data_IF_973043085521
#
_entry.id   IF_973043085521
#
_cell.length_a   1.000
_cell.length_b   1.000
_cell.length_c   1.000
_cell.angle_alpha   90.00
_cell.angle_beta   90.00
_cell.angle_gamma   90.00
#
_symmetry.space_group_name_H-M   'P 1'
#
loop_
_entity.id
_entity.type
_entity.pdbx_description
1 polymer ?
#
# COMPACT_ATOMS: atom_id res chain seq x y z
N UNK A 1 8.93 -5.48 21.01
CA UNK A 1 7.56 -6.52 20.43
C UNK A 1 7.10 -5.50 20.64
N UNK A 2 6.18 -5.13 20.15
CA UNK A 2 4.86 -4.10 20.05
C UNK A 2 3.80 -4.77 20.85
N UNK A 3 2.41 -4.42 20.93
CA UNK A 3 1.36 -5.05 21.83
C UNK A 3 0.46 -4.94 20.49
N UNK A 4 -0.29 -6.02 20.16
CA UNK A 4 -1.34 -5.55 19.38
C UNK A 4 -2.83 -4.96 19.79
N UNK A 5 -2.81 -3.70 18.76
CA UNK A 5 -4.07 -3.11 19.25
C UNK A 5 -5.22 -3.44 18.79
N UNK A 6 -6.18 -2.90 19.79
CA UNK A 6 -7.80 -2.70 19.38
C UNK A 6 -8.35 -1.10 19.09
N UNK A 7 -9.49 -1.11 18.80
CA UNK A 7 -10.10 0.06 18.43
C UNK A 7 -9.88 1.39 20.26
N UNK A 8 -10.28 0.44 21.23
CA UNK A 8 -10.52 1.24 22.03
C UNK A 8 -9.19 1.41 22.32
N UNK A 9 -7.97 0.92 22.72
CA UNK A 9 -6.48 1.17 22.64
C UNK A 9 -6.24 2.49 22.06
N UNK A 10 -6.57 2.11 20.78
CA UNK A 10 -6.13 2.95 19.81
C UNK A 10 -6.86 4.58 20.63
N UNK A 11 -8.25 4.75 20.65
CA UNK A 11 -8.81 5.76 21.06
C UNK A 11 -8.51 6.32 22.67
N UNK A 12 -8.30 5.60 23.48
CA UNK A 12 -8.01 5.78 24.40
C UNK A 12 -6.10 6.82 24.88
N UNK A 13 -5.06 5.51 23.97
CA UNK A 13 -4.30 6.33 23.64
C UNK A 13 -3.68 7.86 23.43
N UNK A 14 -4.77 8.26 21.85
CA UNK A 14 -4.63 9.29 21.34
C UNK A 14 -5.41 10.20 22.31
N UNK A 15 -6.42 9.75 22.88
CA UNK A 15 -6.88 10.96 23.69
C UNK A 15 -5.81 11.53 25.14
N UNK A 16 -5.32 10.29 25.36
CA UNK A 16 -4.45 10.71 26.59
C UNK A 16 -2.56 11.01 25.84
N UNK A 17 -2.45 10.57 25.57
CA UNK A 17 -1.17 10.97 25.36
C UNK A 17 -0.48 11.53 23.78
N UNK A 18 -1.95 11.90 22.90
CA UNK A 18 -1.93 12.43 21.37
C UNK A 18 -1.13 11.34 20.52
N UNK A 19 -0.83 10.41 21.20
CA UNK A 19 -0.29 9.23 19.87
C UNK A 19 -0.25 8.04 20.17
N UNK A 20 -0.21 6.93 19.26
CA UNK A 20 -0.52 5.37 19.75
C UNK A 20 0.68 4.72 18.54
N UNK A 21 1.07 3.82 19.35
CA UNK A 21 1.87 2.67 18.35
C UNK A 21 1.43 1.24 18.60
N UNK A 22 1.28 0.42 17.89
CA UNK A 22 1.36 -1.20 17.73
C UNK A 22 1.16 -2.30 16.59
N UNK A 23 0.92 -3.44 16.81
CA UNK A 23 0.81 -4.22 15.61
C UNK A 23 -1.11 -4.10 15.24
N UNK A 24 -1.36 -3.83 14.11
CA UNK A 24 -2.90 -4.15 13.46
C UNK A 24 -3.20 -4.50 12.27
N UNK A 25 -4.46 -5.19 12.17
CA UNK A 25 -4.12 -5.74 10.72
C UNK A 25 -4.52 -4.98 10.00
N UNK A 26 -4.23 -5.04 8.52
CA UNK A 26 -4.37 -4.09 7.84
C UNK A 26 -6.01 -3.34 7.03
N UNK A 27 -6.51 -4.76 7.13
CA UNK A 27 -8.32 -4.37 7.13
C UNK A 27 -9.00 -3.55 8.44
N UNK A 28 -8.44 -4.14 9.50
CA UNK A 28 -8.54 -3.23 11.05
C UNK A 28 -8.11 -1.93 11.03
N UNK A 29 -6.78 -1.78 10.72
CA UNK A 29 -6.11 -0.01 10.03
C UNK A 29 -7.16 0.84 9.34
N UNK A 30 -7.52 0.00 8.07
CA UNK A 30 -8.32 0.98 7.48
C UNK A 30 -9.95 1.10 8.01
N UNK A 31 -10.28 0.16 8.21
CA UNK A 31 -11.96 0.46 9.26
C UNK A 31 -11.69 1.17 10.18
N UNK A 32 -10.84 1.45 11.06
CA UNK A 32 -10.86 2.44 12.16
C UNK A 32 -10.66 3.68 11.51
N UNK A 33 -10.44 4.52 10.69
CA UNK A 33 -10.21 5.65 9.75
C UNK A 33 -11.73 6.27 9.80
N UNK A 34 -12.54 5.86 9.31
CA UNK A 34 -13.90 6.82 9.62
C UNK A 34 -14.83 6.99 11.02
N UNK A 35 -14.19 5.70 11.84
CA UNK A 35 -14.75 5.72 13.67
C UNK A 35 -13.56 6.47 14.30
N UNK A 36 -12.15 6.90 14.20
CA UNK A 36 -11.90 8.22 14.57
C UNK A 36 -11.96 9.30 14.06
N UNK A 37 -12.02 9.54 12.63
CA UNK A 37 -12.80 10.86 12.21
C UNK A 37 -13.93 11.60 13.24
N UNK A 38 -14.93 10.54 13.44
CA UNK A 38 -16.20 10.54 14.11
C UNK A 38 -15.99 10.38 15.52
N UNK A 39 -14.91 10.74 16.19
CA UNK A 39 -14.23 10.14 17.65
C UNK A 39 -14.10 11.58 17.82
N UNK A 40 -13.36 12.42 17.21
CA UNK A 40 -12.22 13.32 17.69
C UNK A 40 -13.04 14.39 16.74
N UNK A 41 -13.75 14.38 15.96
CA UNK A 41 -14.33 15.44 14.81
C UNK A 41 -13.19 16.25 13.75
N UNK A 42 -11.77 15.21 13.67
CA UNK A 42 -10.87 15.70 12.80
C UNK A 42 -10.95 14.77 11.66
N UNK A 43 -9.82 15.34 10.65
CA UNK A 43 -10.02 13.91 9.66
C UNK A 43 -8.78 13.35 9.46
N UNK A 44 -8.51 12.04 9.70
CA UNK A 44 -7.40 11.40 9.32
C UNK A 44 -6.90 11.09 8.08
N UNK A 45 -5.72 11.24 8.05
CA UNK A 45 -5.16 11.63 6.91
C UNK A 45 -3.70 10.58 6.79
N UNK A 46 -3.52 9.96 5.79
CA UNK A 46 -2.32 8.97 5.83
C UNK A 46 -1.38 9.42 4.08
N UNK A 47 -0.45 9.00 4.33
CA UNK A 47 0.14 9.42 3.22
C UNK A 47 -0.76 8.94 2.12
N UNK A 48 -0.81 8.30 1.54
CA UNK A 48 -1.59 8.12 0.87
C UNK A 48 -3.18 8.40 0.35
N UNK A 49 -3.75 9.04 1.31
CA UNK A 49 -4.57 10.51 1.60
C UNK A 49 -3.76 11.83 0.87
N UNK A 50 -2.63 11.76 1.90
CA UNK A 50 -2.18 13.39 1.12
C UNK A 50 -1.47 13.01 -0.35
N UNK A 51 -0.94 12.24 -0.21
CA UNK A 51 -0.73 11.99 -1.98
C UNK A 51 -1.76 12.47 -3.25
N UNK A 52 -2.95 11.98 -3.02
CA UNK A 52 -4.04 12.29 -4.43
C UNK A 52 -4.63 13.42 -3.45
N UNK A 53 -4.48 14.10 -2.11
CA UNK A 53 -4.78 15.50 -2.26
C UNK A 53 -3.58 16.50 -2.79
N UNK A 54 -2.51 16.11 -2.51
CA UNK A 54 -1.19 16.67 -3.49
C UNK A 54 -1.42 17.10 -5.12
N UNK A 55 -1.69 16.00 -5.74
CA UNK A 55 -2.23 15.52 -7.20
C UNK A 55 -3.61 17.17 -6.92
N UNK A 56 -5.06 16.87 -6.61
CA UNK A 56 -5.71 17.83 -6.92
C UNK A 56 -6.72 17.17 -5.55
N UNK A 57 -6.73 18.90 -4.47
CA UNK A 57 -7.71 18.76 -3.68
C UNK A 57 -9.19 18.69 -3.75
N UNK A 58 -9.49 19.13 -5.03
CA UNK A 58 -10.82 18.34 -5.29
C UNK A 58 -11.16 17.43 -5.73
N UNK A 59 -10.14 16.56 -6.63
CA UNK A 59 -10.54 15.07 -7.00
C UNK A 59 -10.54 14.31 -5.57
N UNK A 60 -9.39 14.50 -5.13
CA UNK A 60 -9.57 14.20 -3.32
C UNK A 60 -10.85 13.98 -2.76
N UNK A 61 -11.53 15.28 -2.52
CA UNK A 61 -12.72 15.47 -1.89
C UNK A 61 -13.82 14.97 -2.55
N UNK A 62 -13.65 15.16 -3.98
CA UNK A 62 -14.65 14.33 -4.52
C UNK A 62 -14.97 12.72 -4.32
N UNK A 63 -13.63 12.19 -4.65
CA UNK A 63 -13.74 10.49 -4.37
C UNK A 63 -13.84 10.07 -2.67
N UNK A 64 -13.37 11.02 -1.61
CA UNK A 64 -13.74 10.51 -0.24
C UNK A 64 -15.11 11.06 -0.28
N UNK A 65 -16.01 12.11 -0.43
CA UNK A 65 -17.35 12.37 -0.34
C UNK A 65 -18.43 11.38 -1.11
N UNK A 66 -17.72 10.49 -2.30
CA UNK A 66 -18.93 9.79 -3.22
C UNK A 66 -18.28 8.03 -3.40
N UNK A 67 -17.33 8.18 -2.35
CA UNK A 67 -16.70 6.56 -2.11
C UNK A 67 -15.41 5.79 -3.39
N UNK A 68 -15.44 6.84 -3.87
CA UNK A 68 -14.79 6.36 -5.09
C UNK A 68 -13.62 5.14 -4.69
N UNK A 69 -13.77 4.32 -4.87
CA UNK A 69 -12.68 3.47 -4.55
C UNK A 69 -11.81 3.22 -5.44
N UNK A 70 -10.20 3.06 -5.70
CA UNK A 70 -9.63 2.63 -6.52
C UNK A 70 -8.83 1.30 -6.62
N UNK A 71 -9.87 0.30 -7.01
CA UNK A 71 -9.57 -0.77 -7.81
C UNK A 71 -8.68 -1.19 -8.77
N UNK A 72 -7.22 -1.49 -8.40
CA UNK A 72 -6.68 -1.65 -10.14
C UNK A 72 -6.18 -3.52 -9.38
N UNK A 73 -5.65 -4.46 -10.88
CA UNK A 73 -5.07 -5.49 -11.11
C UNK A 73 -3.83 -5.48 -10.24
N UNK A 74 -3.26 -3.88 -10.06
CA UNK A 74 -1.73 -3.85 -9.52
C UNK A 74 -1.54 -3.69 -7.94
N UNK A 75 -2.88 -3.20 -7.23
CA UNK A 75 -3.03 -2.98 -5.99
C UNK A 75 -3.52 -4.25 -5.54
N UNK A 76 -4.31 -5.29 -5.85
CA UNK A 76 -4.63 -6.91 -6.00
C UNK A 76 -3.72 -7.19 -5.62
N UNK A 77 -2.45 -7.09 -6.60
CA UNK A 77 -1.22 -8.40 -6.66
C UNK A 77 -0.29 -7.69 -5.84
N UNK A 78 0.02 -6.67 -5.08
CA UNK A 78 0.39 -5.87 -4.35
C UNK A 78 0.02 -6.47 -3.05
N UNK A 79 -1.53 -6.32 -2.79
CA UNK A 79 -1.79 -6.77 -1.24
C UNK A 79 -1.25 -8.28 -0.92
N UNK A 80 -1.63 -8.95 -2.18
CA UNK A 80 -1.31 -10.48 -2.26
C UNK A 80 -0.05 -10.94 -1.53
N UNK A 81 0.85 -9.85 -2.10
CA UNK A 81 2.36 -10.00 -2.30
C UNK A 81 2.93 -9.61 -0.93
N UNK A 82 2.26 -8.76 -0.39
CA UNK A 82 2.48 -8.03 0.85
C UNK A 82 1.74 -9.40 2.15
N UNK A 83 0.81 -9.47 1.76
CA UNK A 83 0.13 -10.93 2.93
C UNK A 83 1.34 -11.64 3.19
N UNK A 84 1.32 -12.58 1.67
CA UNK A 84 2.26 -13.68 1.59
C UNK A 84 3.81 -13.85 2.21
N UNK A 85 4.34 -12.17 2.00
CA UNK A 85 5.45 -12.17 2.73
C UNK A 85 5.68 -11.63 4.10
N UNK A 86 5.01 -10.63 4.36
CA UNK A 86 4.46 -9.95 6.00
C UNK A 86 3.64 -11.02 6.60
N UNK A 87 2.72 -10.99 6.43
CA UNK A 87 1.98 -11.72 6.96
C UNK A 87 1.22 -12.83 7.10
N UNK A 88 1.55 -14.37 6.36
CA UNK A 88 1.35 -14.81 5.49
C UNK A 88 0.45 -16.08 6.82
N UNK A 89 0.35 -15.63 8.11
CA UNK A 89 -0.66 -16.65 8.72
C UNK A 89 -2.01 -15.92 8.74
N UNK A 90 -2.28 -15.13 8.21
CA UNK A 90 -3.19 -14.32 7.50
C UNK A 90 -3.46 -14.72 5.96
N UNK A 91 -3.20 -15.56 5.63
CA UNK A 91 -3.26 -15.98 3.99
C UNK A 91 -4.98 -16.63 3.59
N UNK A 92 -4.78 -17.76 4.12
CA UNK A 92 -6.28 -18.70 4.43
C UNK A 92 -7.53 -17.66 4.87
N UNK A 93 -7.01 -16.60 5.67
CA UNK A 93 -8.00 -15.73 6.19
C UNK A 93 -8.93 -15.07 5.53
N UNK A 94 -7.63 -14.33 4.51
CA UNK A 94 -7.97 -13.66 3.25
C UNK A 94 -8.09 -14.04 1.80
N UNK A 95 -7.58 -15.31 1.37
CA UNK A 95 -7.99 -15.66 -0.14
C UNK A 95 -8.12 -16.78 0.21
N UNK A 96 -8.98 -17.16 -1.04
CA UNK A 96 -8.97 -18.51 -1.07
C UNK A 96 -9.07 -19.47 -2.61
N UNK A 97 -8.66 -20.38 -3.03
CA UNK A 97 -8.52 -21.12 -4.04
C UNK A 97 -9.75 -20.67 -4.88
N UNK A 98 -9.80 -20.64 -6.40
CA UNK A 98 -10.92 -20.71 -7.40
C UNK A 98 -11.50 -21.93 -6.94
N UNK A 99 -13.05 -22.34 -6.97
CA UNK A 99 -13.81 -23.38 -6.00
C UNK A 99 -13.11 -24.63 -7.54
N UNK A 100 -13.78 -25.54 -6.86
CA UNK A 100 -12.94 -26.73 -7.59
C UNK A 100 -14.15 -27.79 -7.59
N UNK A 101 -14.65 -28.22 -8.39
CA UNK A 101 -15.51 -29.59 -8.14
C UNK A 101 -14.41 -30.66 -7.43
N UNK A 102 -15.58 -31.03 -6.62
CA UNK A 102 -14.81 -32.75 -5.81
C UNK A 102 -14.96 -33.85 -6.04
N UNK A 103 -15.62 -33.56 -7.32
CA UNK A 103 -15.77 -35.05 -7.97
C UNK A 103 -15.35 -34.65 -9.71
N UNK A 104 -15.04 -35.46 -10.12
CA UNK A 104 -14.72 -36.23 -11.96
C UNK A 104 -15.87 -35.69 -12.66
N UNK A 105 -15.88 -34.46 -13.89
CA UNK A 105 -16.82 -34.47 -14.77
C UNK A 105 -17.66 -35.67 -15.63
N UNK A 106 -18.88 -35.60 -15.27
CA UNK A 106 -19.84 -37.18 -15.78
C UNK A 106 -20.14 -36.58 -17.11
N UNK A 107 -20.56 -37.27 -18.15
CA UNK A 107 -20.64 -36.88 -19.33
C UNK A 107 -21.91 -37.68 -19.65
N UNK A 108 -23.25 -36.62 -20.30
CA UNK A 108 -24.28 -36.82 -20.32
C UNK A 108 -24.68 -38.23 -21.10
N UNK A 109 -25.84 -39.39 -20.95
CA UNK A 109 -25.30 -40.46 -21.76
C UNK A 109 -26.90 -40.09 -22.44
N UNK A 110 -27.24 -41.20 -23.51
CA UNK A 110 -28.45 -41.43 -24.25
C UNK A 110 -28.87 -42.59 -23.91
N UNK A 111 -30.05 -42.19 -23.93
CA UNK A 111 -30.93 -43.72 -23.57
C UNK A 111 -30.68 -45.41 -23.96
N UNK A 112 -29.15 -45.16 -24.87
CA UNK A 112 -28.91 -46.26 -25.05
C UNK A 112 -27.69 -46.67 -24.51
N UNK A 113 -27.20 -45.79 -23.88
CA UNK A 113 -26.08 -45.95 -22.72
C UNK A 113 -24.85 -45.11 -23.27
N UNK A 114 -24.85 -44.71 -24.38
CA UNK A 114 -23.67 -43.93 -25.18
C UNK A 114 -23.98 -42.44 -24.84
N UNK A 115 -22.55 -41.70 -25.21
CA UNK A 115 -22.65 -41.15 -24.59
C UNK A 115 -22.97 -40.06 -26.11
N UNK A 116 -22.88 -38.46 -25.78
CA UNK A 116 -23.45 -37.53 -26.75
C UNK A 116 -22.44 -37.68 -27.35
N UNK A 117 -21.82 -37.26 -28.67
CA UNK A 117 -20.85 -36.65 -30.04
C UNK A 117 -20.20 -35.59 -29.25
N UNK A 118 -20.85 -34.48 -28.58
CA UNK A 118 -20.65 -33.36 -28.08
C UNK A 118 -19.91 -33.40 -26.78
N UNK A 119 -19.96 -34.90 -26.08
CA UNK A 119 -19.46 -34.91 -24.37
C UNK A 119 -19.92 -34.24 -23.64
N UNK A 120 -21.21 -33.39 -23.93
CA UNK A 120 -21.89 -32.72 -22.77
C UNK A 120 -22.08 -32.92 -21.60
N UNK A 121 -21.78 -32.78 -20.64
CA UNK A 121 -21.98 -32.66 -18.96
C UNK A 121 -23.18 -32.94 -18.75
N UNK A 122 -23.67 -34.35 -17.51
CA UNK A 122 -24.73 -34.23 -17.17
C UNK A 122 -25.64 -33.18 -16.56
N UNK A 123 -26.89 -33.03 -16.56
CA UNK A 123 -27.41 -32.23 -16.79
C UNK A 123 -27.56 -31.50 -15.08
N UNK A 124 -27.53 -33.08 -14.05
CA UNK A 124 -28.04 -32.89 -12.69
C UNK A 124 -26.65 -32.41 -12.04
N UNK A 125 -25.56 -32.73 -12.47
CA UNK A 125 -24.05 -32.84 -11.81
C UNK A 125 -23.38 -31.30 -12.49
N UNK A 126 -24.42 -30.83 -13.58
CA UNK A 126 -23.92 -29.30 -13.78
C UNK A 126 -24.47 -28.41 -13.25
N UNK A 127 -25.84 -28.22 -12.37
CA UNK A 127 -26.62 -27.62 -11.94
C UNK A 127 -26.50 -27.64 -10.40
N UNK A 128 -25.77 -29.03 -9.82
CA UNK A 128 -25.07 -29.62 -8.73
C UNK A 128 -23.76 -28.31 -8.24
N UNK A 129 -22.73 -28.51 -9.47
CA UNK A 129 -21.82 -27.60 -9.25
C UNK A 129 -21.85 -26.10 -9.34
N UNK A 130 -23.27 -25.55 -10.11
CA UNK A 130 -23.23 -24.52 -10.23
C UNK A 130 -23.68 -24.15 -9.06
N UNK A 131 -24.71 -24.38 -8.48
CA UNK A 131 -25.24 -24.58 -6.76
C UNK A 131 -24.26 -24.18 -5.76
N UNK A 132 -23.31 -25.48 -5.70
CA UNK A 132 -21.91 -25.48 -5.30
C UNK A 132 -21.01 -24.48 -5.20
N UNK A 133 -20.37 -23.68 -6.57
CA UNK A 133 -20.32 -22.33 -7.04
C UNK A 133 -20.26 -21.43 -6.06
N UNK A 134 -22.00 -20.85 -6.64
CA UNK A 134 -22.82 -19.96 -6.15
C UNK A 134 -22.35 -19.44 -4.52
N UNK A 135 -22.81 -21.00 -3.71
CA UNK A 135 -22.60 -20.94 -2.53
C UNK A 135 -21.26 -20.76 -1.95
N UNK A 136 -20.08 -21.24 -2.66
CA UNK A 136 -18.84 -20.96 -2.19
C UNK A 136 -18.53 -19.51 -2.19
N UNK A 137 -18.96 -18.89 -3.71
CA UNK A 137 -18.61 -17.50 -4.14
C UNK A 137 -19.65 -16.30 -2.91
N UNK A 138 -20.71 -16.63 -2.58
CA UNK A 138 -21.79 -15.94 -1.38
C UNK A 138 -20.63 -16.20 -0.27
N UNK A 139 -20.21 -17.13 0.41
CA UNK A 139 -19.51 -17.41 1.80
C UNK A 139 -18.38 -16.73 1.51
N UNK A 140 -17.58 -16.63 0.84
CA UNK A 140 -16.13 -15.84 0.79
C UNK A 140 -16.49 -13.74 0.37
N UNK A 141 -18.16 -13.71 -0.41
CA UNK A 141 -17.85 -12.41 -0.43
C UNK A 141 -18.45 -11.98 1.17
N UNK A 142 -19.12 -12.92 1.82
CA UNK A 142 -19.65 -12.69 3.25
C UNK A 142 -18.64 -12.43 4.10
N UNK A 143 -17.77 -13.20 4.16
CA UNK A 143 -16.74 -13.22 5.11
C UNK A 143 -15.28 -12.07 4.81
N UNK A 144 -15.67 -11.48 3.48
CA UNK A 144 -14.85 -10.63 2.91
C UNK A 144 -13.30 -11.31 2.03
N UNK A 145 -13.26 -12.57 1.99
CA UNK A 145 -12.73 -12.90 1.40
C UNK A 145 -12.43 -13.27 0.01
N UNK A 146 -11.07 -12.91 -0.76
CA UNK A 146 -11.04 -12.89 -2.19
C UNK A 146 -10.59 -13.95 -2.61
N UNK A 147 -11.27 -14.32 -3.49
CA UNK A 147 -11.23 -15.27 -4.66
C UNK A 147 -10.10 -15.17 -5.62
N UNK A 148 -8.98 -16.16 -5.63
CA UNK A 148 -8.16 -16.10 -6.20
C UNK A 148 -8.40 -16.39 -7.77
N UNK A 149 -7.18 -16.48 -8.91
CA UNK A 149 -7.66 -16.85 -10.00
C UNK A 149 -6.52 -17.92 -10.34
N UNK A 150 -6.90 -18.82 -11.58
CA UNK A 150 -6.33 -19.94 -11.53
C UNK A 150 -4.53 -19.58 -11.44
N UNK A 151 -3.62 -20.28 -11.02
CA UNK A 151 -1.99 -19.90 -11.20
C UNK A 151 -2.15 -18.98 -10.50
N UNK A 152 -2.65 -17.90 -9.97
CA UNK A 152 -2.60 -16.71 -8.82
C UNK A 152 -1.56 -16.84 -7.30
N UNK A 153 -1.93 -18.16 -6.95
CA UNK A 153 -1.09 -18.68 -5.86
C UNK A 153 0.09 -18.51 -5.66
N UNK A 154 0.21 -19.36 -7.12
CA UNK A 154 1.84 -20.02 -7.37
C UNK A 154 2.95 -19.41 -7.57
N UNK A 155 1.84 -17.99 -8.25
CA UNK A 155 2.74 -16.66 -8.96
C UNK A 155 3.42 -15.85 -7.91
N UNK A 156 2.39 -15.89 -6.61
CA UNK A 156 2.54 -15.04 -5.45
C UNK A 156 3.75 -15.79 -5.06
N UNK A 157 3.39 -16.77 -4.71
CA UNK A 157 4.34 -17.76 -3.82
C UNK A 157 6.00 -17.20 -4.13
N UNK A 158 5.97 -17.04 -5.23
CA UNK A 158 7.38 -17.30 -6.56
C UNK A 158 7.91 -15.30 -6.18
N UNK A 159 6.92 -14.66 -6.38
CA UNK A 159 7.17 -13.68 -5.94
C UNK A 159 7.72 -13.18 -4.54
N UNK A 160 6.85 -13.34 -3.61
CA UNK A 160 7.09 -13.43 -1.76
C UNK A 160 8.09 -13.92 -1.61
N UNK A 161 8.49 -15.08 -2.03
CA UNK A 161 9.77 -15.91 -1.73
C UNK A 161 11.34 -15.10 -2.38
N UNK A 162 11.01 -14.64 -3.31
CA UNK A 162 12.03 -13.31 -3.48
C UNK A 162 12.32 -12.11 -2.71
N UNK A 163 10.93 -11.74 -2.27
CA UNK A 163 10.90 -10.87 -0.73
C UNK A 163 11.91 -11.32 -0.19
N UNK A 164 11.51 -12.37 0.68
CA UNK A 164 11.76 -12.73 2.10
C UNK A 164 13.10 -13.59 2.09
N UNK A 165 13.79 -13.88 0.69
CA UNK A 165 14.99 -14.14 0.24
C UNK A 165 15.90 -12.56 0.37
N UNK A 166 15.41 -11.68 -0.20
CA UNK A 166 16.03 -10.32 0.10
C UNK A 166 16.24 -10.03 1.33
N UNK A 167 14.37 -10.01 2.27
CA UNK A 167 15.13 -9.40 3.36
C UNK A 167 16.06 -10.36 4.26
N UNK A 168 16.30 -11.42 3.62
CA UNK A 168 16.98 -12.46 4.54
C UNK A 168 18.70 -11.68 4.45
N UNK A 169 19.33 -11.62 3.45
CA UNK A 169 20.35 -11.25 3.41
C UNK A 169 20.94 -9.81 3.85
N UNK A 170 19.20 -8.93 4.05
CA UNK A 170 19.77 -7.40 4.81
C UNK A 170 19.61 -8.29 6.10
N UNK A 171 19.82 -9.45 6.66
CA UNK A 171 19.86 -9.81 8.09
C UNK A 171 18.19 -9.73 8.74
N UNK A 172 17.55 -9.29 7.97
CA UNK A 172 15.78 -8.99 8.40
C UNK A 172 15.02 -10.75 8.47
N UNK A 173 14.16 -11.03 9.54
CA UNK A 173 13.75 -12.11 9.56
C UNK A 173 11.87 -12.17 10.09
N UNK A 174 11.26 -12.39 10.18
CA UNK A 174 9.58 -11.96 10.01
C UNK A 174 9.69 -12.39 11.37
N UNK A 175 9.44 -11.92 12.71
CA UNK A 175 9.30 -12.51 13.97
C UNK A 175 10.17 -12.80 14.86
N UNK A 176 11.54 -12.75 14.25
CA UNK A 176 13.19 -12.89 14.35
C UNK A 176 13.00 -11.38 14.76
N UNK A 177 13.85 -10.82 13.83
CA UNK A 177 14.64 -9.52 13.49
C UNK A 177 13.51 -8.29 13.16
N UNK A 178 12.69 -8.16 12.80
CA UNK A 178 11.72 -7.39 12.54
C UNK A 178 10.31 -8.24 12.68
N UNK A 179 9.43 -6.80 12.64
CA UNK A 179 7.73 -7.32 13.06
C UNK A 179 7.33 -6.16 11.82
N UNK A 180 6.10 -6.78 11.41
CA UNK A 180 5.04 -5.90 10.42
C UNK A 180 4.41 -5.66 10.70
N UNK A 181 3.42 -5.21 9.33
CA UNK A 181 2.24 -4.29 10.13
C UNK A 181 2.18 -3.31 11.27
N UNK A 182 3.11 -2.14 11.53
CA UNK A 182 3.05 -1.44 12.68
C UNK A 182 2.25 -0.20 12.08
N UNK A 183 0.99 -0.10 13.08
CA UNK A 183 0.11 0.88 12.57
C UNK A 183 0.51 1.95 13.77
N UNK A 184 0.36 3.32 13.08
CA UNK A 184 1.24 4.28 14.25
C UNK A 184 -0.34 5.85 14.03
N UNK A 185 -0.65 6.24 14.90
CA UNK A 185 -1.62 7.37 15.00
C UNK A 185 -0.78 8.64 15.65
N UNK A 186 -1.50 10.11 15.25
CA UNK A 186 -0.55 10.89 16.08
C UNK A 186 -1.63 11.95 15.68
N UNK A 187 -2.18 12.63 16.94
CA UNK A 187 -3.06 13.92 16.90
C UNK A 187 -2.02 14.84 16.84
N UNK A 188 -2.38 15.73 15.68
CA UNK A 188 -1.68 16.82 15.36
C UNK A 188 -2.48 18.25 14.99
N UNK A 189 -2.54 19.30 16.21
CA UNK A 189 -2.78 20.66 16.42
C UNK A 189 -2.08 21.64 15.57
N UNK A 190 -0.32 21.42 15.54
CA UNK A 190 0.17 22.71 15.24
C UNK A 190 1.48 21.61 13.85
N UNK A 191 2.02 22.53 13.22
CA UNK A 191 3.34 22.03 12.53
C UNK A 191 4.42 23.25 12.66
N UNK A 192 5.33 22.80 13.59
CA UNK A 192 6.47 23.36 13.39
C UNK A 192 5.88 24.57 14.55
N UNK A 193 4.99 24.48 15.34
CA UNK A 193 4.54 25.51 16.21
C UNK A 193 3.54 26.07 15.84
N UNK A 194 3.77 25.94 14.88
CA UNK A 194 2.72 27.02 13.76
C UNK A 194 1.16 26.11 14.06
N UNK A 195 -0.12 27.23 15.09
CA UNK A 195 -1.64 26.18 14.63
C UNK A 195 -1.83 25.33 13.59
N UNK A 196 -2.35 24.16 13.52
CA UNK A 196 -3.36 24.25 12.25
C UNK A 196 -4.94 24.99 12.11
N UNK A 197 -5.38 25.37 11.42
CA UNK A 197 -6.71 25.59 11.36
C UNK A 197 -7.60 24.76 11.89
N UNK A 198 -7.37 23.13 11.15
CA UNK A 198 -8.17 22.10 11.90
C UNK A 198 -7.34 21.31 12.25
N UNK A 199 -7.13 20.80 13.42
CA UNK A 199 -6.35 19.84 14.36
C UNK A 199 -6.59 18.37 13.21
N UNK A 200 -5.41 17.47 13.13
CA UNK A 200 -5.61 16.21 12.10
C UNK A 200 -5.21 15.41 13.04
N UNK A 201 -5.67 13.82 12.55
CA UNK A 201 -4.96 12.88 13.40
C UNK A 201 -4.27 12.05 11.78
N UNK A 202 -3.15 11.89 11.61
CA UNK A 202 -2.31 11.88 11.19
C UNK A 202 -1.81 10.32 11.18
N UNK A 203 -2.01 9.03 9.95
CA UNK A 203 -1.85 7.99 10.58
C UNK A 203 -1.05 7.16 9.14
N UNK A 204 -0.16 6.15 9.42
CA UNK A 204 0.53 5.49 8.85
C UNK A 204 0.57 3.92 9.41
N UNK A 205 1.36 2.95 8.24
CA UNK A 205 1.53 1.46 8.67
C UNK A 205 3.19 1.18 7.85
N UNK A 206 3.47 0.70 9.00
CA UNK A 206 4.95 0.07 8.87
C UNK A 206 4.87 -1.30 8.57
N UNK A 207 5.42 -1.32 6.80
CA UNK A 207 5.27 -2.84 6.57
C UNK A 207 6.64 -3.43 7.19
N UNK A 208 7.76 -3.03 7.21
CA UNK A 208 8.48 -3.79 7.86
C UNK A 208 9.29 -2.86 9.17
N UNK A 209 9.60 -3.26 10.01
CA UNK A 209 9.83 -2.33 11.05
C UNK A 209 10.94 -3.60 11.86
N UNK A 210 12.38 -3.04 11.34
CA UNK A 210 13.64 -4.05 12.26
C UNK A 210 13.20 -3.46 13.54
N UNK A 211 13.46 -4.62 14.71
CA UNK A 211 13.60 -4.76 16.00
C UNK A 211 15.32 -4.26 16.45
N UNK A 212 15.28 -3.87 17.87
CA UNK A 212 16.93 -2.88 18.05
C UNK A 212 17.64 -4.11 18.12
N UNK A 213 18.78 -4.02 17.65
CA UNK A 213 19.68 -4.83 18.02
C UNK A 213 20.10 -5.64 16.50
N UNK A 214 18.79 -5.48 15.68
CA UNK A 214 19.02 -6.36 14.12
C UNK A 214 19.85 -5.33 13.11
N UNK A 215 20.52 -6.31 12.22
CA UNK A 215 21.45 -5.25 11.47
C UNK A 215 21.31 -3.95 10.58
N UNK A 216 19.82 -3.90 10.45
CA UNK A 216 18.99 -2.75 10.08
C UNK A 216 17.84 -1.73 10.96
N UNK A 217 18.37 -2.28 12.10
CA UNK A 217 17.38 -1.28 13.37
C UNK A 217 17.29 0.01 12.91
N UNK A 218 18.25 0.50 12.27
CA UNK A 218 17.80 2.11 12.03
C UNK A 218 16.94 2.55 10.77
N UNK A 219 16.84 1.87 10.11
CA UNK A 219 15.87 1.90 8.88
C UNK A 219 14.96 1.07 9.04
N UNK A 220 13.90 2.06 9.22
CA UNK A 220 12.10 1.62 8.57
C UNK A 220 12.00 1.36 7.05
N UNK A 221 11.32 -0.14 6.96
CA UNK A 221 11.77 -0.06 5.18
C UNK A 221 9.88 -0.44 4.85
N UNK A 222 9.58 -0.03 3.68
CA UNK A 222 8.23 -0.38 2.82
C UNK A 222 8.57 -1.42 1.73
N UNK A 223 8.06 -2.34 1.14
CA UNK A 223 7.41 -3.01 0.52
C UNK A 223 6.57 -2.44 -0.91
N UNK A 224 7.19 -2.74 -2.04
CA UNK A 224 5.96 -2.08 -2.99
C UNK A 224 6.51 -2.86 -4.37
N UNK A 225 5.18 -3.43 -4.72
CA UNK A 225 5.42 -4.24 -5.85
C UNK A 225 5.91 -3.32 -7.02
N UNK A 226 5.92 -3.28 -8.08
CA UNK A 226 6.23 -2.91 -9.29
C UNK A 226 6.30 -3.41 -10.57
N UNK A 227 5.77 -3.05 -11.59
CA UNK A 227 5.81 -3.34 -12.88
C UNK A 227 6.80 -2.69 -13.83
N UNK A 228 7.46 -2.45 -12.94
CA UNK A 228 9.08 -1.65 -13.95
C UNK A 228 10.33 -2.42 -13.43
N UNK A 229 11.37 -2.24 -14.10
CA UNK A 229 12.68 -3.04 -13.74
C UNK A 229 13.30 -2.20 -12.73
N UNK A 230 13.62 -3.13 -11.82
CA UNK A 230 14.25 -3.08 -10.67
C UNK A 230 15.55 -2.83 -10.93
N UNK A 231 15.99 -3.62 -12.14
CA UNK A 231 17.47 -3.55 -12.49
C UNK A 231 18.29 -1.96 -12.72
N UNK A 232 17.32 -1.35 -13.43
CA UNK A 232 17.88 0.18 -13.32
C UNK A 232 17.66 1.47 -12.04
N UNK A 233 18.33 1.57 -11.80
CA UNK A 233 18.10 3.13 -10.41
C UNK A 233 16.95 3.83 -11.02
N UNK A 234 17.03 4.00 -12.15
CA UNK A 234 16.69 5.55 -13.13
C UNK A 234 14.81 4.97 -12.79
N UNK A 235 14.77 3.74 -12.74
CA UNK A 235 13.25 3.56 -13.12
C UNK A 235 12.65 4.00 -11.74
N UNK A 236 13.50 3.03 -10.99
CA UNK A 236 12.58 3.19 -9.21
C UNK A 236 12.69 4.42 -9.09
N UNK A 237 13.65 5.58 -9.25
CA UNK A 237 13.58 6.71 -8.89
C UNK A 237 12.19 7.61 -9.70
N UNK A 238 11.80 7.34 -10.85
CA UNK A 238 10.69 7.47 -11.02
C UNK A 238 9.59 7.07 -10.64
N UNK A 239 9.85 6.09 -9.87
CA UNK A 239 8.80 5.19 -9.00
C UNK A 239 8.58 5.83 -7.83
N UNK A 240 9.76 6.24 -7.27
CA UNK A 240 9.40 6.67 -6.16
C UNK A 240 8.73 8.68 -6.40
N UNK A 241 8.85 9.16 -7.24
CA UNK A 241 8.17 10.67 -7.94
C UNK A 241 6.95 10.24 -7.98
N UNK A 242 6.51 9.32 -8.97
CA UNK A 242 5.39 8.99 -9.65
C UNK A 242 4.37 8.91 -8.64
N UNK A 243 4.49 8.09 -7.33
CA UNK A 243 4.06 7.68 -6.82
C UNK A 243 3.76 8.38 -5.43
N UNK A 244 4.52 9.33 -5.21
CA UNK A 244 4.85 10.37 -3.71
C UNK A 244 5.05 8.91 -2.86
N UNK A 245 6.45 8.39 -3.10
CA UNK A 245 7.13 8.12 -1.96
C UNK A 245 7.75 8.41 -1.46
N UNK A 246 8.37 9.41 -1.76
CA UNK A 246 9.08 9.89 -0.89
C UNK A 246 8.22 10.65 0.49
N UNK A 247 7.27 11.05 0.13
CA UNK A 247 6.28 11.52 1.40
C UNK A 247 6.16 10.11 2.52
N UNK A 248 6.56 8.66 2.42
CA UNK A 248 7.02 7.98 3.43
C UNK A 248 7.97 8.34 4.75
N UNK A 249 8.68 9.64 4.49
CA UNK A 249 9.39 10.29 5.69
C UNK A 249 8.25 10.84 6.42
N UNK A 250 7.23 10.56 6.66
CA UNK A 250 6.13 10.92 7.45
C UNK A 250 5.70 9.87 7.96
N UNK A 251 6.05 8.67 7.63
CA UNK A 251 6.19 7.22 8.92
C UNK A 251 7.66 6.97 9.71
N UNK A 252 8.80 7.57 8.98
CA UNK A 252 9.47 7.71 10.02
C UNK A 252 9.74 8.57 10.71
N UNK A 253 9.06 9.71 10.92
CA UNK A 253 8.24 11.04 12.10
C UNK A 253 7.66 10.33 13.12
N UNK A 254 6.41 10.22 12.50
CA UNK A 254 5.44 9.47 13.30
C UNK A 254 5.68 8.19 14.24
N UNK A 255 6.81 7.29 13.38
CA UNK A 255 7.45 6.42 14.12
C UNK A 255 8.24 7.11 15.14
N UNK A 256 9.22 8.02 14.62
CA UNK A 256 9.89 8.48 16.31
C UNK A 256 9.28 9.31 17.28
N UNK A 257 8.33 9.88 16.94
CA UNK A 257 7.39 10.74 17.60
C UNK A 257 6.40 9.76 18.96
N UNK A 258 6.16 8.51 18.08
CA UNK A 258 5.09 7.75 19.04
C UNK A 258 6.28 6.66 19.79
N UNK A 259 7.47 6.51 19.34
CA UNK A 259 8.50 5.52 20.33
C UNK A 259 9.58 6.41 21.12
N UNK A 260 9.71 7.71 21.07
CA UNK A 260 10.80 8.35 20.86
C UNK A 260 12.17 8.11 20.97
N UNK A 261 12.02 6.83 19.81
CA UNK A 261 13.57 6.57 18.75
C UNK A 261 13.67 7.98 18.11
N UNK A 262 15.21 7.28 17.76
CA UNK A 262 15.78 8.86 16.66
C UNK A 262 15.88 7.52 15.27
N UNK A 263 15.36 6.76 14.60
CA UNK A 263 15.56 6.43 13.46
C UNK A 263 15.71 7.74 12.70
N UNK A 264 16.77 7.82 11.72
CA UNK A 264 17.44 8.59 10.41
C UNK A 264 16.96 8.18 8.89
N UNK A 265 16.82 6.76 8.98
CA UNK A 265 16.89 6.04 7.76
C UNK A 265 15.93 5.69 7.19
N UNK A 266 15.01 5.96 6.13
CA UNK A 266 13.86 5.21 5.34
C UNK A 266 14.27 4.45 4.17
N UNK A 267 13.78 3.10 3.41
CA UNK A 267 13.68 2.52 2.71
C UNK A 267 12.96 1.80 1.89
N UNK A 268 12.73 1.41 0.78
CA UNK A 268 12.26 0.68 -0.16
C UNK A 268 12.47 -1.01 -0.24
N UNK A 269 11.71 -1.82 -0.14
CA UNK A 269 12.00 -3.09 -1.11
C UNK A 269 11.48 -3.38 -1.98
N UNK A 270 11.76 -2.93 -3.26
CA UNK A 270 11.11 -3.19 -4.39
C UNK A 270 11.06 -4.60 -5.05
N UNK A 271 10.17 -5.18 -5.58
CA UNK A 271 9.97 -6.19 -5.73
C UNK A 271 9.24 -6.02 -7.46
N UNK A 272 9.66 -6.59 -8.63
CA UNK A 272 8.66 -7.15 -9.88
C UNK A 272 7.23 -7.72 -9.76
N UNK A 273 6.37 -7.36 -10.18
CA UNK A 273 5.14 -8.29 -9.73
C UNK A 273 4.90 -9.42 -10.94
N UNK A 274 6.08 -9.11 -11.98
CA UNK A 274 6.02 -9.94 -12.63
C UNK A 274 7.29 -11.23 -12.90
N UNK A 275 7.50 -11.91 -13.36
CA UNK A 275 7.92 -13.10 -12.93
C UNK A 275 9.49 -13.27 -14.48
N UNK A 276 10.38 -13.51 -14.43
CA UNK A 276 11.38 -13.85 -13.36
C UNK A 276 11.33 -12.46 -12.14
N UNK A 277 10.89 -13.16 -11.50
CA UNK A 277 10.94 -11.85 -9.89
C UNK A 277 12.53 -11.72 -9.54
N UNK A 278 12.52 -10.67 -9.47
CA UNK A 278 13.67 -9.79 -8.83
C UNK A 278 13.04 -8.48 -8.11
N UNK A 279 14.16 -8.38 -6.95
CA UNK A 279 13.94 -7.18 -5.86
C UNK A 279 15.08 -6.37 -5.78
N UNK A 280 15.26 -5.31 -5.11
CA UNK A 280 15.89 -4.18 -4.92
C UNK A 280 15.51 -3.47 -3.91
N UNK A 281 16.59 -2.99 -2.51
CA UNK A 281 16.70 -2.20 -1.69
C UNK A 281 16.88 -0.78 -2.40
N UNK A 282 16.05 0.16 -1.44
CA UNK A 282 16.66 1.26 -1.77
C UNK A 282 16.60 2.20 -0.68
N UNK A 283 17.35 2.97 0.09
CA UNK A 283 17.67 3.90 0.69
C UNK A 283 17.26 5.21 0.86
N UNK A 284 16.58 6.08 1.53
CA UNK A 284 16.13 7.59 1.03
C UNK A 284 17.73 8.29 2.18
N UNK A 285 18.67 9.12 1.01
CA UNK A 285 19.43 10.04 1.51
C UNK A 285 19.22 10.98 2.60
N UNK A 286 19.79 11.33 3.44
CA UNK A 286 19.03 12.32 4.60
C UNK A 286 18.62 13.93 3.63
N UNK A 287 19.86 14.54 2.46
CA UNK A 287 18.70 15.29 1.82
C UNK A 287 17.42 15.11 1.43
N UNK A 288 17.44 13.78 0.55
CA UNK A 288 15.92 13.49 -0.04
C UNK A 288 14.97 13.50 1.32
N UNK A 289 15.04 12.48 2.44
CA UNK A 289 14.03 13.04 3.40
C UNK A 289 14.10 14.39 4.33
N UNK A 290 14.85 15.18 4.15
CA UNK A 290 14.38 16.57 4.53
C UNK A 290 13.41 17.21 3.52
N UNK A 291 13.88 17.21 2.04
CA UNK A 291 13.35 17.95 0.83
C UNK A 291 11.29 17.58 0.99
N UNK A 292 11.58 16.04 1.55
CA UNK A 292 9.88 15.19 1.61
C UNK A 292 9.33 15.45 2.89
N UNK A 293 10.44 16.06 3.92
CA UNK A 293 9.84 16.35 4.49
C UNK A 293 8.79 18.21 4.61
N UNK A 294 9.23 19.03 4.17
CA UNK A 294 9.14 20.20 3.54
C UNK A 294 7.82 19.89 2.73
N UNK A 295 8.02 19.28 2.19
CA UNK A 295 6.50 19.01 0.96
C UNK A 295 5.38 18.67 1.88
N UNK A 296 5.57 17.34 2.82
CA UNK A 296 4.38 16.61 3.55
C UNK A 296 3.91 17.65 4.83
N UNK A 297 4.80 18.18 5.58
CA UNK A 297 4.07 19.33 6.10
C UNK A 297 3.27 20.68 5.42
N UNK A 298 3.64 21.00 4.56
CA UNK A 298 3.01 22.15 3.62
C UNK A 298 2.04 21.62 3.84
N UNK A 299 1.82 20.13 2.83
CA UNK A 299 0.55 18.99 2.24
C UNK A 299 -0.55 19.21 3.64
N UNK A 300 0.31 19.00 4.68
CA UNK A 300 -0.80 18.77 5.71
C UNK A 300 -1.52 19.89 6.32
N UNK A 301 -0.57 21.24 6.52
CA UNK A 301 -1.09 22.36 6.45
C UNK A 301 -2.19 22.87 5.42
N UNK A 302 -1.92 23.04 4.38
CA UNK A 302 -2.68 22.95 3.19
C UNK A 302 -4.11 22.27 3.85
N UNK A 303 -4.52 20.68 3.45
CA UNK A 303 -5.32 20.09 3.50
C UNK A 303 -6.42 20.38 5.25
N UNK A 304 -5.00 20.66 6.46
CA UNK A 304 -6.04 21.23 7.71
C UNK A 304 -7.12 22.26 6.76
N UNK A 305 -6.29 23.28 6.05
CA UNK A 305 -7.03 24.69 5.44
C UNK A 305 -8.28 24.37 4.85
N UNK A 306 -7.99 23.49 3.56
CA UNK A 306 -9.06 22.80 3.18
C UNK A 306 -10.02 22.24 3.99
N UNK A 307 -9.87 21.56 4.69
CA UNK A 307 -11.00 20.70 5.64
C UNK A 307 -11.74 21.77 6.68
N UNK A 308 -10.78 22.77 7.03
CA UNK A 308 -11.63 24.31 7.93
C UNK A 308 -12.91 24.73 7.37
N UNK A 309 -12.01 25.30 6.30
CA UNK A 309 -12.54 27.01 5.06
C UNK A 309 -14.02 25.66 3.92
N UNK A 310 -14.13 24.33 3.74
CA UNK A 310 -14.75 23.48 2.74
C UNK A 310 -14.17 23.97 1.30
N UNK A 311 -13.06 24.87 1.31
CA UNK A 311 -12.47 24.77 -0.02
C UNK A 311 -11.52 24.25 -0.58
N UNK A 312 -12.03 23.00 -1.35
CA UNK A 312 -11.25 22.23 -1.90
C UNK A 312 -11.01 22.49 -3.34
N UNK A 313 -11.50 23.59 -3.59
CA UNK A 313 -10.78 24.09 -5.18
C UNK A 313 -12.17 24.05 -6.25
N UNK A 314 -11.43 24.14 -7.79
CA UNK A 314 -12.19 23.84 -8.81
C UNK A 314 -11.96 22.65 -9.62
N UNK A 315 -13.00 22.06 -10.22
CA UNK A 315 -12.72 21.36 -11.25
C UNK A 315 -12.23 21.91 -12.56
N UNK A 316 -12.36 23.23 -12.36
CA UNK A 316 -11.72 23.98 -13.56
C UNK A 316 -10.21 23.67 -13.22
N UNK A 317 -9.27 23.65 -13.83
CA UNK A 317 -7.78 24.22 -13.72
C UNK A 317 -7.36 25.39 -14.33
N UNK A 318 -6.24 26.18 -13.83
CA UNK A 318 -6.31 27.11 -14.36
C UNK A 318 -5.32 26.78 -15.31
N UNK A 319 -5.20 27.72 -16.50
CA UNK A 319 -4.39 27.54 -17.67
C UNK A 319 -2.75 27.64 -17.30
N UNK A 320 -2.07 26.81 -17.23
CA UNK A 320 -0.53 26.95 -16.49
C UNK A 320 0.74 26.72 -17.75
N UNK A 321 1.76 27.03 -17.59
CA UNK A 321 2.81 26.65 -18.48
C UNK A 321 3.24 25.96 -18.01
N UNK A 322 3.60 24.43 -18.95
CA UNK A 322 4.17 23.34 -18.47
C UNK A 322 5.22 23.76 -17.95
N UNK A 323 5.36 23.26 -16.79
CA UNK A 323 6.73 23.08 -15.67
C UNK A 323 6.94 21.59 -15.49
N UNK A 324 8.45 21.22 -16.26
CA UNK A 324 8.97 20.03 -16.24
C UNK A 324 9.50 19.38 -14.45
N UNK A 325 8.60 18.10 -14.59
CA UNK A 325 8.95 17.35 -13.31
C UNK A 325 10.33 17.76 -13.23
N UNK A 326 11.18 17.33 -11.88
CA UNK A 326 12.86 16.85 -11.73
C UNK A 326 12.95 15.94 -12.69
N UNK A 327 12.50 14.65 -13.18
CA UNK A 327 12.86 13.82 -13.70
C UNK A 327 12.77 14.46 -15.13
N UNK A 328 11.78 15.03 -15.67
CA UNK A 328 11.81 15.25 -17.26
C UNK A 328 12.50 16.84 -17.18
N UNK A 329 12.66 17.53 -15.95
CA UNK A 329 13.92 18.07 -16.55
C UNK A 329 15.53 17.79 -16.67
N UNK A 330 15.35 17.16 -15.78
CA UNK A 330 16.90 16.17 -16.14
C UNK A 330 17.02 15.44 -17.25
N UNK A 331 16.30 15.16 -18.03
CA UNK A 331 15.63 14.40 -19.28
C UNK A 331 16.36 15.61 -20.26
N UNK A 332 15.00 17.22 -20.15
CA UNK A 332 15.80 17.78 -21.02
C UNK A 332 17.18 18.26 -20.90
N UNK A 333 17.73 18.27 -19.83
CA UNK A 333 19.04 18.56 -19.73
C UNK A 333 20.08 17.48 -20.40
N UNK A 334 19.69 16.51 -20.01
CA UNK A 334 20.47 15.51 -20.51
C UNK A 334 20.72 15.30 -22.14
N UNK A 335 19.38 15.87 -22.50
CA UNK A 335 19.01 15.73 -23.96
C UNK A 335 20.04 16.97 -24.83
N UNK A 336 19.81 18.50 -24.31
CA UNK A 336 20.86 19.14 -24.67
C UNK A 336 22.26 19.26 -24.21
N UNK A 337 22.84 18.34 -23.27
CA UNK A 337 24.61 17.64 -22.98
C UNK A 337 24.67 16.89 -24.37
N UNK A 338 23.45 15.85 -24.49
CA UNK A 338 24.22 15.18 -25.77
C UNK A 338 23.99 15.90 -27.19
N UNK A 339 22.93 16.56 -27.57
CA UNK A 339 22.94 17.65 -28.71
C UNK A 339 24.20 18.90 -28.96
N UNK A 340 25.14 18.91 -28.06
CA UNK A 340 26.05 19.73 -27.76
C UNK A 340 27.47 19.36 -28.37
N UNK A 341 27.16 17.82 -28.37
CA UNK A 341 28.74 16.76 -28.69
C UNK A 341 28.24 16.41 -30.38
N UNK A 342 27.46 17.22 -31.01
CA UNK A 342 27.55 16.87 -32.38
C UNK A 342 27.96 18.02 -33.19
N UNK A 343 28.13 18.95 -32.62
CA UNK A 343 29.06 20.15 -33.56
C UNK A 343 30.24 20.00 -33.38
N UNK A 344 31.39 19.14 -32.95
CA UNK A 344 32.73 19.46 -33.83
C UNK A 344 32.96 18.41 -34.28
N UNK A 345 32.79 17.86 -35.81
CA UNK A 345 33.46 17.27 -36.36
C UNK A 345 33.57 18.18 -37.91
#
# INVERSE_FOLDING_TARGET
MYKELDFKGVLGELSTNGCCIGLVKPKEYHEWKPMLEKAFGCPVVSKSSLGDFMESPYRYHYNVTHDVRKESAALRMGSMIDCMALTPHLWDAEYAEPWQPGEPRKVQLKKDGTPYADNRQDAAQKAAWEAARADFEARCERDGVTILKEGEREHVELVAGQVTEHLAELGLRLGESFESQIGMWMYVDSIDGTPLPQPLIVTGMIDICPMAGSRECDVLWDLKSTSRSVENAEGLFYAIEDFHYGLHVLYLDLFNWCTGEARDSFGFLFVTSALPAMSRAVRMGAAELELYRVDYKAALVRFSRCWASGDWGSPMLETRFYVPTRAEAKRLMNYELRGTNYEFE
#
